data_IF_972213972206
#
_entry.id   IF_972213972206
#
_cell.length_a   1.000
_cell.length_b   1.000
_cell.length_c   1.000
_cell.angle_alpha   90.00
_cell.angle_beta   90.00
_cell.angle_gamma   90.00
#
_symmetry.space_group_name_H-M   'P 1'
#
loop_
_entity.id
_entity.type
_entity.pdbx_description
1 polymer ?
#
# COMPACT_ATOMS: atom_id res chain seq x y z
N UNK A 1 21.50 -5.25 25.84
CA UNK A 1 20.23 -5.40 24.70
C UNK A 1 20.73 -5.74 23.37
N UNK A 2 20.58 -7.02 22.70
CA UNK A 2 21.00 -7.30 21.81
C UNK A 2 19.60 -7.01 20.59
N UNK A 3 20.05 -5.37 19.88
CA UNK A 3 19.29 -5.00 18.85
C UNK A 3 19.21 -6.06 17.63
N UNK A 4 18.18 -6.78 16.97
CA UNK A 4 18.15 -7.87 15.52
C UNK A 4 17.88 -6.50 14.68
N UNK A 5 18.91 -6.43 13.38
CA UNK A 5 18.68 -5.32 12.83
C UNK A 5 18.75 -6.17 11.32
N UNK A 6 17.12 -6.06 10.92
CA UNK A 6 16.92 -7.37 9.43
C UNK A 6 17.00 -6.25 8.25
N UNK A 7 18.16 -6.27 7.89
CA UNK A 7 17.80 -5.86 6.13
C UNK A 7 17.02 -6.47 4.87
N UNK A 8 16.59 -5.90 3.92
CA UNK A 8 16.17 -6.66 2.83
C UNK A 8 16.96 -6.44 1.66
N UNK A 9 17.63 -6.48 0.90
CA UNK A 9 18.56 -6.52 -0.14
C UNK A 9 18.16 -6.57 -1.62
N UNK A 10 16.89 -7.32 -1.95
CA UNK A 10 16.87 -7.56 -3.00
C UNK A 10 15.43 -5.99 -3.88
N UNK A 11 15.72 -5.23 -2.99
CA UNK A 11 14.62 -4.37 -4.14
C UNK A 11 14.67 -3.54 -5.12
N UNK A 12 14.23 -3.96 -6.30
CA UNK A 12 14.14 -3.70 -7.54
C UNK A 12 14.54 -5.03 -8.22
N UNK A 13 14.61 -5.92 -7.64
CA UNK A 13 14.82 -7.45 -8.69
C UNK A 13 13.54 -7.74 -9.56
N UNK A 14 12.02 -7.60 -8.70
CA UNK A 14 11.16 -8.19 -9.71
C UNK A 14 9.93 -7.44 -8.12
N UNK A 15 8.93 -6.87 -8.96
CA UNK A 15 7.92 -6.84 -8.46
C UNK A 15 7.40 -7.55 -7.40
N UNK A 16 6.95 -8.51 -7.34
CA UNK A 16 6.76 -9.63 -6.84
C UNK A 16 7.82 -9.64 -5.01
N UNK A 17 9.08 -9.29 -5.41
CA UNK A 17 10.41 -9.02 -4.39
C UNK A 17 10.31 -7.34 -4.01
N UNK A 18 9.44 -6.53 -4.34
CA UNK A 18 9.47 -5.06 -4.24
C UNK A 18 8.35 -5.04 -3.29
N UNK A 19 6.98 -5.80 -3.03
CA UNK A 19 5.92 -5.93 -2.69
C UNK A 19 6.47 -6.75 -1.29
N UNK A 20 6.77 -7.58 -1.33
CA UNK A 20 7.43 -8.60 -0.16
C UNK A 20 8.24 -7.57 0.71
N UNK A 21 9.12 -6.72 0.32
CA UNK A 21 10.06 -5.75 0.89
C UNK A 21 8.67 -4.73 1.33
N UNK A 22 7.77 -4.09 0.59
CA UNK A 22 7.46 -2.99 1.08
C UNK A 22 6.55 -3.09 2.24
N UNK A 23 5.85 -4.41 2.45
CA UNK A 23 4.64 -5.12 3.21
C UNK A 23 5.75 -5.65 4.55
N UNK A 24 6.98 -5.98 4.41
CA UNK A 24 7.69 -6.16 5.59
C UNK A 24 8.16 -5.12 6.39
N UNK A 25 8.98 -3.76 5.72
CA UNK A 25 8.57 -2.21 5.95
C UNK A 25 7.80 -1.71 6.70
N UNK A 26 6.58 -1.87 6.36
CA UNK A 26 5.01 -1.73 6.70
C UNK A 26 5.42 -1.96 8.17
N UNK A 27 5.05 -4.16 8.13
CA UNK A 27 5.11 -4.50 9.26
C UNK A 27 5.78 -4.24 10.16
N UNK A 28 7.30 -3.59 10.29
CA UNK A 28 8.09 -2.63 11.09
C UNK A 28 9.39 -4.01 11.20
N UNK A 29 9.30 -4.92 10.27
CA UNK A 29 10.08 -6.21 10.44
C UNK A 29 11.59 -5.82 9.53
N UNK A 30 11.42 -5.10 8.89
CA UNK A 30 12.33 -4.78 7.84
C UNK A 30 13.28 -3.30 8.12
N UNK A 31 14.26 -2.86 9.09
CA UNK A 31 14.33 -1.46 8.67
C UNK A 31 15.55 -0.86 8.14
N UNK A 32 15.81 -1.56 7.10
CA UNK A 32 17.28 -1.03 5.82
C UNK A 32 16.45 -1.96 4.77
N UNK A 33 16.58 -1.20 3.81
CA UNK A 33 16.50 -1.56 2.36
C UNK A 33 17.74 -1.95 1.49
N UNK A 34 18.19 -2.37 0.55
CA UNK A 34 19.09 -2.12 -0.04
C UNK A 34 18.30 -2.10 -1.55
N UNK A 35 18.68 -0.83 -2.63
CA UNK A 35 17.77 -0.91 -3.58
C UNK A 35 19.41 -1.45 -4.75
N UNK A 36 18.39 -2.29 -5.51
CA UNK A 36 19.40 -2.95 -6.92
C UNK A 36 18.68 -1.53 -7.84
N UNK A 37 19.64 -0.73 -7.94
CA UNK A 37 19.34 0.54 -9.16
C UNK A 37 19.08 0.12 -10.15
N UNK A 38 20.00 -1.28 -10.50
CA UNK A 38 20.35 -1.30 -12.21
C UNK A 38 19.09 -2.52 -12.90
N UNK A 39 18.30 -3.13 -11.55
CA UNK A 39 17.17 -3.59 -12.38
C UNK A 39 16.26 -3.16 -12.45
N UNK A 40 15.28 -3.83 -13.42
CA UNK A 40 14.05 -3.23 -14.22
C UNK A 40 12.87 -2.54 -13.22
N UNK A 41 12.93 -3.76 -11.78
CA UNK A 41 11.76 -2.94 -11.41
C UNK A 41 12.25 -2.13 -10.08
N UNK A 42 13.45 -1.32 -10.27
CA UNK A 42 14.03 -1.06 -9.19
C UNK A 42 13.10 0.64 -9.21
N UNK A 43 12.89 1.66 -10.08
CA UNK A 43 11.71 2.76 -9.97
C UNK A 43 10.68 2.17 -9.57
N UNK A 44 10.11 1.16 -9.61
CA UNK A 44 8.55 0.65 -9.05
C UNK A 44 8.98 0.60 -7.54
N UNK A 45 9.87 -0.23 -7.26
CA UNK A 45 10.13 -0.33 -5.86
C UNK A 45 10.32 0.56 -5.00
N UNK A 46 11.31 1.63 -5.76
CA UNK A 46 11.43 3.01 -5.03
C UNK A 46 10.22 4.01 -4.84
N UNK A 47 9.05 4.03 -5.36
CA UNK A 47 8.14 4.46 -5.64
C UNK A 47 7.36 3.93 -4.77
N UNK A 48 7.05 3.01 -4.63
CA UNK A 48 6.40 1.77 -3.30
C UNK A 48 6.82 2.58 -2.19
N UNK A 49 8.04 2.50 -1.93
CA UNK A 49 8.54 2.89 -0.67
C UNK A 49 8.27 4.34 -0.52
N UNK A 50 8.66 5.33 -1.44
CA UNK A 50 8.15 6.53 -1.67
C UNK A 50 6.30 7.23 -0.92
N UNK A 51 5.65 6.29 -1.48
CA UNK A 51 4.54 6.41 -0.91
C UNK A 51 3.76 5.86 -0.18
N UNK A 52 4.67 4.65 0.72
CA UNK A 52 4.49 4.62 1.98
C UNK A 52 4.81 5.23 3.12
N UNK A 53 6.52 5.80 2.88
CA UNK A 53 6.84 6.80 3.49
C UNK A 53 5.96 8.22 3.45
N UNK A 54 5.59 8.99 2.67
CA UNK A 54 4.79 10.18 2.68
C UNK A 54 3.70 9.97 3.07
N UNK A 55 2.70 8.68 3.21
CA UNK A 55 1.70 8.86 3.75
C UNK A 55 2.22 8.12 5.12
N UNK A 56 3.00 7.46 5.99
CA UNK A 56 3.28 7.34 7.05
C UNK A 56 3.77 8.78 7.74
N UNK A 57 4.16 9.77 7.32
CA UNK A 57 4.77 11.21 7.13
C UNK A 57 3.50 11.94 7.55
N UNK A 58 2.48 11.88 6.20
CA UNK A 58 1.49 12.36 6.36
C UNK A 58 0.27 12.33 7.16
N UNK A 59 0.26 10.88 7.04
CA UNK A 59 -1.09 9.91 7.77
C UNK A 59 -2.19 10.45 7.19
N UNK A 60 -2.42 11.37 5.47
CA UNK A 60 -3.31 11.56 5.00
C UNK A 60 -3.05 10.62 3.15
N UNK A 61 -3.92 9.59 2.78
CA UNK A 61 -3.50 9.58 1.41
C UNK A 61 -4.24 10.38 0.39
N UNK A 62 -5.15 11.39 1.20
CA UNK A 62 -5.70 12.10 0.21
C UNK A 62 -4.43 12.76 -0.23
N UNK A 63 -3.87 13.70 1.28
CA UNK A 63 -3.10 14.70 1.07
C UNK A 63 -1.68 14.23 0.47
N UNK A 64 -1.37 13.06 0.41
CA UNK A 64 -0.39 12.50 -0.22
C UNK A 64 -0.50 12.17 -1.76
N UNK A 65 -1.77 12.05 -2.11
CA UNK A 65 -2.41 11.96 -3.34
C UNK A 65 -1.83 13.41 -4.38
N UNK A 66 -2.37 14.38 -3.43
CA UNK A 66 -2.10 15.76 -4.04
C UNK A 66 -0.94 16.09 -4.16
N UNK A 67 -0.01 16.12 -3.69
CA UNK A 67 1.26 15.91 -3.17
C UNK A 67 2.20 15.21 -4.46
N UNK A 68 1.49 13.96 -4.58
CA UNK A 68 1.63 12.87 -6.06
C UNK A 68 1.36 14.21 -7.39
N UNK A 69 0.09 14.29 -7.23
CA UNK A 69 -0.55 15.02 -8.25
C UNK A 69 1.14 15.91 -8.91
N UNK A 70 0.96 16.86 -7.74
CA UNK A 70 1.97 17.97 -8.29
C UNK A 70 3.05 17.65 -8.57
N UNK A 71 3.68 16.69 -7.81
CA UNK A 71 4.86 16.43 -8.50
C UNK A 71 5.38 15.21 -9.47
N UNK A 72 4.16 14.53 -9.76
CA UNK A 72 4.34 14.19 -11.19
C UNK A 72 4.17 14.45 -12.22
N UNK A 73 3.48 16.04 -12.42
CA UNK A 73 3.39 16.71 -13.30
C UNK A 73 3.96 17.82 -13.72
N UNK A 74 5.11 17.66 -12.75
CA UNK A 74 6.58 18.85 -12.89
C UNK A 74 7.04 18.73 -14.30
N UNK A 75 7.81 19.41 -15.00
CA UNK A 75 8.72 18.84 -15.86
C UNK A 75 9.95 18.12 -15.58
N UNK A 76 9.90 16.29 -16.33
CA UNK A 76 11.07 16.11 -15.80
C UNK A 76 12.27 16.94 -17.01
N UNK A 77 13.73 16.13 -16.57
CA UNK A 77 14.52 16.35 -17.75
C UNK A 77 14.74 16.07 -19.23
N UNK A 78 13.45 15.54 -19.37
CA UNK A 78 13.68 15.10 -20.75
C UNK A 78 12.22 16.06 -21.74
N UNK A 79 11.88 17.07 -21.08
CA UNK A 79 10.74 17.84 -20.90
C UNK A 79 9.18 17.13 -21.23
N UNK A 80 9.39 15.56 -20.44
CA UNK A 80 8.18 15.26 -20.46
C UNK A 80 7.64 15.01 -18.89
N UNK A 81 6.87 14.38 -18.33
CA UNK A 81 6.39 14.50 -16.83
C UNK A 81 7.14 13.85 -16.52
N UNK A 82 7.78 14.27 -14.75
CA UNK A 82 8.80 13.76 -13.82
C UNK A 82 8.42 12.37 -13.71
N UNK A 83 6.96 11.96 -13.24
CA UNK A 83 7.29 10.73 -13.03
C UNK A 83 5.49 10.00 -13.93
N UNK A 84 5.42 9.86 -15.27
CA UNK A 84 4.01 9.79 -15.98
C UNK A 84 3.27 8.77 -15.48
N UNK A 85 2.01 8.42 -15.58
CA UNK A 85 1.22 7.28 -15.16
C UNK A 85 1.84 6.40 -14.37
N UNK A 86 2.82 5.89 -15.48
CA UNK A 86 3.15 4.12 -15.05
C UNK A 86 4.44 4.26 -13.68
N UNK A 87 4.58 5.26 -13.50
CA UNK A 87 5.65 6.11 -12.36
C UNK A 87 5.34 6.30 -11.39
N UNK A 88 3.73 6.89 -11.53
CA UNK A 88 2.89 6.83 -9.94
C UNK A 88 2.04 6.43 -9.82
N UNK A 89 1.60 5.32 -10.32
CA UNK A 89 0.74 4.12 -9.93
C UNK A 89 1.74 3.24 -8.84
N UNK A 90 2.95 3.05 -9.11
CA UNK A 90 3.43 2.25 -7.89
C UNK A 90 3.64 3.04 -6.21
N UNK A 91 3.54 4.85 -6.28
CA UNK A 91 3.70 5.64 -5.34
C UNK A 91 2.30 5.55 -4.48
N UNK A 92 1.72 5.53 -5.46
CA UNK A 92 -0.12 5.88 -5.00
C UNK A 92 -0.62 3.71 -4.15
N UNK A 93 -0.21 3.02 -4.94
CA UNK A 93 0.09 1.91 -3.95
C UNK A 93 0.36 1.61 -2.83
N UNK A 94 1.63 2.18 -2.76
CA UNK A 94 2.23 2.32 -1.20
C UNK A 94 1.16 3.57 -0.58
N UNK A 95 0.80 4.36 -1.12
CA UNK A 95 0.63 5.05 -0.42
C UNK A 95 -1.00 4.80 0.44
N UNK A 96 -1.25 4.21 -0.50
CA UNK A 96 -2.84 3.23 0.15
C UNK A 96 -2.45 2.34 1.16
N UNK A 97 -0.96 1.76 1.15
CA UNK A 97 -0.50 0.64 2.46
C UNK A 97 -0.40 1.28 3.59
N UNK A 98 0.16 2.75 3.53
CA UNK A 98 0.57 3.73 4.62
C UNK A 98 -0.14 3.66 5.86
N UNK A 99 -1.54 4.18 5.41
CA UNK A 99 -2.45 4.23 6.31
C UNK A 99 -2.82 2.94 7.09
N UNK A 100 -2.45 1.65 6.66
CA UNK A 100 -2.58 0.26 7.27
C UNK A 100 -1.44 0.12 8.79
N UNK A 101 -0.30 0.67 8.17
CA UNK A 101 0.77 0.80 9.39
C UNK A 101 0.51 1.96 10.67
N UNK A 102 -0.66 3.02 10.53
CA UNK A 102 -0.70 3.24 11.38
C UNK A 102 -2.08 3.24 12.15
N UNK A 103 -2.72 2.48 11.95
CA UNK A 103 -4.27 1.51 11.71
C UNK A 103 -3.67 0.43 12.81
N UNK A 104 -2.27 -0.45 12.87
CA UNK A 104 -2.00 -1.29 13.50
C UNK A 104 -1.24 -0.63 14.77
N UNK A 105 -0.32 0.45 14.21
CA UNK A 105 0.40 0.64 15.43
C UNK A 105 -0.77 1.08 16.46
N UNK A 106 -1.36 1.88 16.40
CA UNK A 106 -2.78 2.47 16.91
C UNK A 106 -3.47 1.53 18.28
N UNK A 107 -3.76 0.24 17.29
CA UNK A 107 -4.41 -0.67 17.97
C UNK A 107 -3.38 -1.69 18.63
N UNK A 108 -2.16 -1.37 18.91
CA UNK A 108 -1.37 -1.69 20.41
C UNK A 108 -2.01 -1.39 21.39
N UNK A 109 -1.92 -2.62 22.69
CA UNK A 109 -2.44 -2.40 23.67
C UNK A 109 -3.99 -1.81 23.73
N UNK A 110 -4.43 -2.17 22.88
CA UNK A 110 -6.01 -2.00 22.60
C UNK A 110 -6.97 -3.42 22.66
N UNK A 111 -8.41 -3.45 22.60
CA UNK A 111 -9.20 -4.53 22.24
C UNK A 111 -8.58 -5.29 21.11
N UNK A 112 -9.24 -6.43 21.26
CA UNK A 112 -9.23 -7.81 20.59
C UNK A 112 -10.21 -7.28 18.91
N UNK A 113 -10.95 -6.49 19.02
CA UNK A 113 -11.52 -6.53 17.95
C UNK A 113 -10.98 -4.88 17.29
N UNK A 114 -10.34 -4.10 17.73
CA UNK A 114 -9.62 -3.26 17.73
C UNK A 114 -8.25 -3.65 17.09
N UNK A 115 -7.99 -4.42 16.92
CA UNK A 115 -6.71 -5.34 16.38
C UNK A 115 -7.09 -5.90 15.44
N UNK A 116 -8.49 -6.94 14.94
CA UNK A 116 -9.27 -7.13 13.82
C UNK A 116 -9.39 -6.16 13.04
N UNK A 117 -9.88 -5.04 13.18
CA UNK A 117 -10.25 -3.95 12.47
C UNK A 117 -9.10 -3.69 12.07
N UNK A 118 -7.92 -3.09 12.64
CA UNK A 118 -6.79 -2.69 11.85
C UNK A 118 -6.36 -4.13 10.77
N UNK A 119 -6.22 -5.50 11.30
CA UNK A 119 -6.01 -5.96 10.51
C UNK A 119 -6.94 -6.49 9.33
N UNK A 120 -7.68 -6.23 8.98
CA UNK A 120 -8.76 -6.20 8.40
C UNK A 120 -8.80 -5.10 7.32
N UNK A 121 -8.29 -3.82 7.83
CA UNK A 121 -7.55 -2.95 6.88
C UNK A 121 -6.93 -2.73 6.18
N UNK A 122 -5.84 -3.69 7.27
CA UNK A 122 -4.20 -4.21 6.20
C UNK A 122 -4.71 -5.17 5.14
N UNK A 123 -5.02 -6.33 5.26
CA UNK A 123 -5.56 -7.26 4.43
C UNK A 123 -6.55 -7.07 3.46
N UNK A 124 -7.34 -5.17 3.40
CA UNK A 124 -7.90 -4.60 2.62
C UNK A 124 -7.11 -4.52 1.16
N UNK A 125 -6.23 -3.29 1.96
CA UNK A 125 -5.27 -2.70 1.32
C UNK A 125 -3.78 -3.69 1.08
N UNK A 126 -3.74 -4.16 1.56
CA UNK A 126 -2.03 -5.53 0.79
C UNK A 126 -3.01 -6.44 -0.08
N UNK A 127 -3.85 -6.79 -0.13
CA UNK A 127 -4.49 -7.77 -1.04
C UNK A 127 -4.93 -6.63 -2.42
N UNK A 128 -5.40 -5.57 -2.21
CA UNK A 128 -6.05 -4.74 -3.02
C UNK A 128 -4.59 -4.14 -3.61
N UNK A 129 -3.42 -3.72 -3.54
CA UNK A 129 -2.13 -3.71 -3.94
C UNK A 129 -1.63 -4.73 -4.48
N UNK A 130 -1.84 -5.78 -4.10
CA UNK A 130 -1.03 -7.31 -4.35
C UNK A 130 -2.04 -7.36 -5.71
N UNK A 131 -3.26 -7.61 -6.12
CA UNK A 131 -3.97 -7.73 -6.96
C UNK A 131 -3.66 -6.76 -8.80
N UNK A 132 -3.78 -5.07 -8.20
CA UNK A 132 -3.93 -4.25 -9.13
C UNK A 132 -2.02 -4.07 -9.65
N UNK A 133 -1.41 -4.68 -8.74
CA UNK A 133 0.20 -5.49 -8.94
C UNK A 133 0.09 -6.38 -9.72
N UNK A 134 -0.62 -7.44 -9.68
CA UNK A 134 -0.49 -8.47 -10.65
C UNK A 134 -1.10 -8.32 -12.00
N UNK A 135 -2.14 -7.11 -11.81
CA UNK A 135 -2.70 -6.46 -13.59
C UNK A 135 -2.32 -5.20 -13.66
N UNK A 136 -0.97 -4.52 -13.13
CA UNK A 136 -0.57 -3.31 -13.58
C UNK A 136 -1.18 -3.11 -15.22
N UNK A 137 -0.23 -3.75 -15.88
CA UNK A 137 -0.75 -2.87 -17.50
C UNK A 137 -2.18 -3.05 -18.00
N UNK A 138 -3.27 -3.73 -16.82
CA UNK A 138 -4.60 -3.83 -17.16
C UNK A 138 -5.62 -2.54 -16.75
N UNK A 139 -4.40 -2.33 -15.08
CA UNK A 139 -5.31 -1.20 -14.39
C UNK A 139 -4.94 0.20 -14.85
N UNK A 140 -4.02 -0.01 -15.65
CA UNK A 140 -3.42 1.68 -16.29
C UNK A 140 -3.77 1.11 -17.39
N UNK A 141 -4.34 0.55 -18.09
CA UNK A 141 -5.19 0.81 -19.55
C UNK A 141 -6.64 1.02 -18.99
N UNK A 142 -7.14 0.62 -18.03
CA UNK A 142 -8.34 1.14 -17.21
C UNK A 142 -8.83 2.47 -16.69
N UNK A 143 -7.45 2.75 -15.95
CA UNK A 143 -7.07 4.44 -15.66
C UNK A 143 -6.92 5.48 -16.94
N UNK A 144 -6.27 4.86 -18.04
CA UNK A 144 -6.33 5.83 -19.51
C UNK A 144 -7.83 5.87 -19.53
N UNK A 145 -8.30 4.37 -20.09
CA UNK A 145 -10.04 4.61 -20.59
C UNK A 145 -10.73 5.11 -20.12
N UNK A 146 -11.08 5.85 -18.37
CA UNK A 146 -11.92 6.34 -17.84
C UNK A 146 -10.97 7.44 -17.53
N UNK A 147 -10.72 8.29 -18.20
CA UNK A 147 -9.67 9.44 -18.04
C UNK A 147 -9.72 10.84 -19.02
N UNK A 148 -9.56 11.65 -18.77
CA UNK A 148 -9.62 12.80 -20.04
C UNK A 148 -8.25 12.18 -21.15
N UNK A 149 -8.15 12.32 -22.37
CA UNK A 149 -7.34 12.23 -23.07
C UNK A 149 -6.23 13.79 -23.67
N UNK A 150 -5.47 13.17 -24.10
CA UNK A 150 -4.73 15.04 -24.18
C UNK A 150 -2.81 14.69 -23.81
N UNK A 151 -2.32 15.55 -23.87
CA UNK A 151 -1.20 15.73 -23.25
C UNK A 151 -0.76 15.57 -21.74
N UNK A 152 0.37 14.59 -21.86
CA UNK A 152 0.47 14.06 -20.34
C UNK A 152 0.25 14.92 -18.68
N UNK A 153 1.08 16.14 -19.29
CA UNK A 153 0.94 16.79 -18.34
C UNK A 153 -0.16 17.61 -17.82
N UNK A 154 -1.00 17.38 -18.81
CA UNK A 154 -2.30 17.91 -18.42
C UNK A 154 -3.50 17.12 -18.17
N UNK A 155 -3.33 15.75 -18.17
CA UNK A 155 -4.37 14.45 -17.80
C UNK A 155 -3.91 14.23 -16.46
N UNK A 156 -2.79 14.19 -16.59
CA UNK A 156 -2.06 12.95 -15.32
C UNK A 156 -2.40 13.22 -14.06
N UNK A 157 -2.94 14.87 -13.28
CA UNK A 157 -3.35 14.69 -12.18
C UNK A 157 -4.70 14.27 -12.37
N UNK A 158 -5.26 14.27 -12.89
CA UNK A 158 -6.50 13.42 -13.42
C UNK A 158 -6.71 11.99 -13.32
N UNK A 159 -5.52 11.55 -13.89
CA UNK A 159 -5.28 10.15 -14.07
C UNK A 159 -5.04 9.58 -12.61
N UNK A 160 -3.94 10.57 -11.75
CA UNK A 160 -3.52 9.86 -10.65
C UNK A 160 -5.09 9.95 -9.75
N UNK A 161 -5.87 10.45 -9.71
CA UNK A 161 -6.92 10.90 -9.17
C UNK A 161 -7.93 9.87 -9.28
N UNK A 162 -8.37 9.24 -10.44
CA UNK A 162 -9.15 7.91 -11.15
C UNK A 162 -8.61 6.32 -10.50
N UNK A 163 -7.24 6.99 -10.59
CA UNK A 163 -6.40 5.26 -10.55
C UNK A 163 -6.78 5.44 -9.19
N UNK A 164 -6.50 6.10 -7.92
CA UNK A 164 -6.61 6.50 -6.33
C UNK A 164 -8.33 5.42 -6.01
N UNK A 165 -9.18 6.32 -7.02
CA UNK A 165 -10.97 6.36 -7.14
C UNK A 165 -11.11 4.32 -7.81
N UNK A 166 -10.42 4.16 -8.51
CA UNK A 166 -10.45 2.66 -9.51
C UNK A 166 -10.18 1.82 -8.44
N UNK A 167 -8.84 1.91 -7.91
CA UNK A 167 -8.06 1.17 -6.03
C UNK A 167 -9.26 0.89 -5.87
N UNK A 168 -9.13 2.11 -5.02
CA UNK A 168 -10.56 1.51 -3.72
C UNK A 168 -12.11 1.26 -4.17
N UNK A 169 -12.36 1.29 -5.30
CA UNK A 169 -13.55 1.30 -5.94
C UNK A 169 -13.48 -0.56 -5.74
N UNK A 170 -12.33 -1.14 -7.06
CA UNK A 170 -11.91 -2.01 -7.24
C UNK A 170 -12.10 -3.14 -6.07
N UNK A 171 -11.10 -2.39 -4.44
CA UNK A 171 -11.03 -3.32 -3.41
C UNK A 171 -12.07 -3.47 -2.83
N UNK A 172 -13.50 -2.24 -2.38
CA UNK A 172 -14.28 -2.47 -2.27
C UNK A 172 -15.45 -3.74 -2.89
N UNK A 173 -15.18 -3.65 -4.15
CA UNK A 173 -15.97 -4.72 -5.14
C UNK A 173 -15.49 -6.05 -4.85
N UNK A 174 -14.43 -6.33 -5.58
CA UNK A 174 -13.76 -7.09 -4.82
C UNK A 174 -14.10 -8.02 -3.00
N UNK A 175 -13.60 -6.92 -2.17
CA UNK A 175 -13.93 -7.36 -0.75
C UNK A 175 -15.16 -7.74 0.34
N UNK A 176 -16.27 -7.24 -0.77
CA UNK A 176 -17.68 -6.75 -0.54
C UNK A 176 -18.48 -8.06 -0.05
N UNK A 177 -18.63 -8.71 -1.39
CA UNK A 177 -18.95 -10.32 -1.11
C UNK A 177 -18.16 -11.38 0.02
N UNK A 178 -16.71 -10.92 -0.06
CA UNK A 178 -16.01 -11.68 0.34
C UNK A 178 -15.39 -11.53 2.18
N UNK A 179 -16.68 -10.37 2.48
CA UNK A 179 -16.36 -9.86 4.06
C UNK A 179 -16.68 -10.93 4.89
N UNK A 180 -17.05 -12.45 4.71
CA UNK A 180 -17.19 -13.06 5.76
C UNK A 180 -16.04 -14.17 5.68
N UNK A 181 -15.15 -13.89 4.71
CA UNK A 181 -14.27 -14.38 4.62
C UNK A 181 -12.97 -13.79 5.10
N UNK A 182 -13.06 -12.50 5.19
CA UNK A 182 -11.95 -11.48 5.64
C UNK A 182 -12.06 -11.35 7.07
N UNK A 183 -13.07 -11.53 7.89
CA UNK A 183 -13.58 -11.88 9.05
C UNK A 183 -13.00 -13.04 9.59
N UNK A 184 -13.22 -14.23 9.02
CA UNK A 184 -12.87 -15.22 9.56
C UNK A 184 -11.44 -15.63 9.59
N UNK A 185 -10.41 -14.88 8.28
CA UNK A 185 -9.24 -14.73 8.41
C UNK A 185 -8.54 -13.70 8.88
N UNK A 186 -9.32 -12.78 9.94
CA UNK A 186 -8.97 -11.54 10.83
C UNK A 186 -9.01 -12.33 12.54
N UNK A 187 -10.21 -13.44 12.35
CA UNK A 187 -10.28 -14.26 13.45
C UNK A 187 -9.14 -15.06 13.58
N UNK A 188 -8.84 -15.99 12.73
CA UNK A 188 -7.71 -17.76 13.08
C UNK A 188 -6.53 -16.33 12.87
N UNK A 189 -6.20 -15.19 12.67
CA UNK A 189 -4.87 -14.40 12.92
C UNK A 189 -5.33 -13.71 14.29
N UNK A 190 -6.28 -13.84 14.88
CA UNK A 190 -6.06 -12.62 16.26
C UNK A 190 -7.55 -13.72 16.83
N UNK A 191 -7.33 -15.26 17.47
CA UNK A 191 -8.30 -15.77 18.55
C UNK A 191 -8.41 -15.15 19.56
N UNK A 192 -9.51 -15.28 19.59
CA UNK A 192 -9.98 -14.53 21.30
C UNK A 192 -8.88 -15.45 22.66
N UNK A 193 -8.37 -14.53 23.40
CA UNK A 193 -8.13 -15.19 24.46
C UNK A 193 -9.52 -16.03 25.37
N UNK A 194 -9.02 -16.56 25.40
CA UNK A 194 -9.68 -17.64 26.62
C UNK A 194 -10.09 -16.74 27.99
N UNK A 195 -10.92 -16.37 28.39
CA UNK A 195 -11.14 -15.72 30.04
C UNK A 195 -10.02 -17.22 30.62
N UNK A 196 -9.80 -16.83 31.91
CA UNK A 196 -9.36 -18.03 32.52
C UNK A 196 -11.15 -18.35 33.15
N UNK A 197 -11.03 -19.81 32.98
CA UNK A 197 -12.20 -19.88 33.88
C UNK A 197 -12.25 -19.28 35.61
N UNK A 198 -13.29 -18.43 36.17
CA UNK A 198 -13.17 -18.25 37.45
C UNK A 198 -13.36 -19.46 37.54
N UNK A 199 -12.96 -20.12 38.79
CA UNK A 199 -12.99 -20.91 39.58
C UNK A 199 -13.66 -21.09 41.11
N UNK A 200 -15.22 -20.97 40.28
CA UNK A 200 -16.24 -21.12 42.12
C UNK A 200 -16.03 -21.66 42.62
N UNK A 201 -15.05 -21.00 43.94
CA UNK A 201 -15.10 -21.68 45.28
C UNK A 201 -15.84 -21.94 45.76
N UNK A 202 -16.23 -22.88 46.19
CA UNK A 202 -17.30 -23.67 46.68
C UNK A 202 -17.90 -22.76 47.76
#
# INVERSE_FOLDING_TARGET
>A
MKRLLIRADDLGYSQGVNCGIAATVAAGLVRSVGVMTNMPDAVHGLGLLAGLGMTLAVQSSSATIAVLQQAAARPGPDGGCLLGLAGAIPVLLGDNIGPTVTAVLASVGQSRDAKRLAAAHALFNLSGAAVCWLLLPQFTALVRLVSPHGPESAVLARQIANAHTLFNLGCTVLWLPLTPCMVRIVCILLPEKHAPELKRTP
#
